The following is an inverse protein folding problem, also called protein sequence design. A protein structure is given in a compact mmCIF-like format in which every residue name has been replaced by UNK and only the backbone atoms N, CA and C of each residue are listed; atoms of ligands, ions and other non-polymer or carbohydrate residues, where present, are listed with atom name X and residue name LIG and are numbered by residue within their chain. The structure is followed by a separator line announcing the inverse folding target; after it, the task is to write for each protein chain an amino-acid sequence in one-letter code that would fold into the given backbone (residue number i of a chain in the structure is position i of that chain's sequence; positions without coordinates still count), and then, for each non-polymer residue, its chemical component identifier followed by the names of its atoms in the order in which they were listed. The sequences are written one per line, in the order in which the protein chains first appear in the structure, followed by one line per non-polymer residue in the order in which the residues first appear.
data_IF_227947267641
#
_entry.id   IF_227947267641
#
_cell.length_a   1.000
_cell.length_b   1.000
_cell.length_c   1.000
_cell.angle_alpha   90.00
_cell.angle_beta   90.00
_cell.angle_gamma   90.00
#
_symmetry.space_group_name_H-M   'P 1'
#
loop_
_entity.id
_entity.type
_entity.pdbx_description
1 polymer ?
#
# COMPACT_ATOMS: atom_id res chain seq x y z
N UNK A 1 -53.98 10.33 11.40
CA UNK A 1 -52.82 10.24 11.75
C UNK A 1 -51.91 10.13 10.41
N UNK A 2 -51.49 11.01 10.70
CA UNK A 2 -50.09 11.41 9.31
C UNK A 2 -48.60 11.04 9.75
N UNK A 3 -48.28 9.68 9.26
CA UNK A 3 -46.76 9.17 9.46
C UNK A 3 -45.95 10.37 9.17
N UNK A 4 -45.04 10.98 9.95
CA UNK A 4 -43.83 12.03 9.39
C UNK A 4 -42.71 11.26 9.00
N UNK A 5 -42.45 11.56 7.31
CA UNK A 5 -41.49 11.43 6.56
C UNK A 5 -39.90 11.98 7.31
N UNK A 6 -39.07 10.56 7.43
CA UNK A 6 -37.57 11.18 8.12
C UNK A 6 -36.84 11.90 7.54
N UNK A 7 -36.42 12.84 8.09
CA UNK A 7 -35.61 13.98 7.86
C UNK A 7 -33.85 13.66 7.36
N UNK A 8 -33.61 13.42 5.94
CA UNK A 8 -32.61 13.18 5.18
C UNK A 8 -31.90 14.46 4.92
N UNK A 9 -31.22 15.62 5.76
CA UNK A 9 -30.72 16.62 5.97
C UNK A 9 -29.41 16.44 6.82
N UNK A 10 -29.63 15.32 7.81
CA UNK A 10 -28.30 15.10 8.64
C UNK A 10 -27.09 14.30 8.07
N UNK A 11 -27.24 13.48 7.16
CA UNK A 11 -26.18 12.72 6.44
C UNK A 11 -25.29 13.64 6.07
N UNK A 12 -25.99 14.51 5.16
CA UNK A 12 -24.66 15.16 4.34
C UNK A 12 -23.75 16.23 5.03
N UNK A 13 -24.55 16.74 6.10
CA UNK A 13 -23.16 17.82 7.10
C UNK A 13 -22.37 16.61 7.73
N UNK A 14 -22.78 15.50 8.46
CA UNK A 14 -22.10 14.50 8.86
C UNK A 14 -21.18 13.70 8.04
N UNK A 15 -21.59 13.57 6.73
CA UNK A 15 -20.20 13.30 5.65
C UNK A 15 -19.51 14.32 5.43
N UNK A 16 -20.19 15.82 5.09
CA UNK A 16 -18.63 16.89 4.61
C UNK A 16 -17.73 17.11 6.29
N UNK A 17 -18.50 17.05 7.45
CA UNK A 17 -17.16 16.78 8.25
C UNK A 17 -16.61 15.43 8.81
N UNK A 18 -16.58 14.32 8.18
CA UNK A 18 -16.14 13.46 8.31
C UNK A 18 -15.03 13.21 7.17
N UNK A 19 -15.38 13.88 6.09
CA UNK A 19 -13.91 13.65 5.30
C UNK A 19 -13.22 14.83 5.34
N UNK A 20 -13.90 16.61 5.68
CA UNK A 20 -12.74 17.29 6.38
C UNK A 20 -11.94 16.45 7.16
N UNK A 21 -12.40 16.41 8.05
CA UNK A 21 -11.33 15.39 9.29
C UNK A 21 -10.83 14.14 8.92
N UNK A 22 -11.35 13.50 7.55
CA UNK A 22 -9.74 12.58 6.90
C UNK A 22 -8.79 13.28 6.32
N UNK A 23 -9.00 14.27 5.44
CA UNK A 23 -8.11 15.26 4.99
C UNK A 23 -7.37 15.59 5.81
N UNK A 24 -7.68 16.40 6.52
CA UNK A 24 -6.74 16.51 8.29
C UNK A 24 -5.62 15.44 8.34
N UNK A 25 -6.18 14.62 8.94
CA UNK A 25 -5.33 13.48 8.89
C UNK A 25 -4.75 12.91 7.92
N UNK A 26 -5.04 12.80 6.41
CA UNK A 26 -4.28 12.54 5.84
C UNK A 26 -2.77 13.38 5.33
N UNK A 27 -3.27 15.10 5.54
CA UNK A 27 -2.27 15.72 5.75
C UNK A 27 -1.04 15.85 6.75
N UNK A 28 -1.86 15.66 7.86
CA UNK A 28 -0.62 15.69 8.86
C UNK A 28 -0.07 14.24 9.14
N UNK A 29 -0.22 13.49 8.60
CA UNK A 29 0.21 11.80 8.19
C UNK A 29 1.39 12.12 6.81
N UNK A 30 0.80 13.08 5.42
CA UNK A 30 2.07 12.74 5.05
C UNK A 30 3.56 13.64 5.20
N UNK A 31 3.24 14.98 6.57
CA UNK A 31 3.95 15.77 6.84
C UNK A 31 5.05 14.50 8.00
N UNK A 32 4.51 13.81 9.11
CA UNK A 32 4.97 12.76 9.52
C UNK A 32 5.93 12.03 8.53
N UNK A 33 5.10 11.41 7.20
CA UNK A 33 6.17 10.80 6.34
C UNK A 33 7.42 11.34 5.69
N UNK A 34 7.03 12.95 5.54
CA UNK A 34 8.08 13.34 4.85
C UNK A 34 9.11 14.01 6.01
N UNK A 35 8.97 13.53 7.20
CA UNK A 35 9.94 14.19 8.37
C UNK A 35 10.98 12.97 8.46
N UNK A 36 10.86 11.96 8.19
CA UNK A 36 11.38 10.50 7.93
C UNK A 36 12.30 10.27 7.55
N UNK A 37 13.27 10.00 8.32
CA UNK A 37 14.95 9.73 7.36
C UNK A 37 14.65 8.91 6.29
N UNK A 38 14.72 9.92 4.94
CA UNK A 38 15.11 8.77 3.45
C UNK A 38 16.02 7.69 3.56
N UNK A 39 15.47 6.66 2.65
CA UNK A 39 16.36 5.35 2.46
C UNK A 39 16.61 5.50 0.88
N UNK A 40 17.34 5.27 0.66
CA UNK A 40 17.93 4.73 -0.96
C UNK A 40 16.78 3.22 -0.81
N UNK A 41 15.50 3.61 -1.97
CA UNK A 41 15.20 2.12 -2.23
C UNK A 41 15.27 2.05 -3.75
N UNK A 42 15.84 0.93 -4.36
CA UNK A 42 15.84 0.20 -5.66
C UNK A 42 15.15 -0.91 -5.80
N UNK A 43 14.11 -0.78 -6.58
CA UNK A 43 13.36 -2.12 -6.69
C UNK A 43 13.43 -2.36 -8.57
N UNK A 44 14.13 -3.61 -8.65
CA UNK A 44 14.11 -3.91 -9.80
C UNK A 44 13.08 -4.21 -11.38
N UNK A 45 13.76 -3.96 -11.94
CA UNK A 45 12.90 -4.03 -13.31
C UNK A 45 12.18 -5.25 -13.30
N UNK A 46 10.53 -5.89 -13.60
CA UNK A 46 10.61 -6.91 -13.89
C UNK A 46 10.61 -7.39 -15.23
N UNK A 47 11.54 -8.29 -15.60
CA UNK A 47 11.45 -8.87 -17.12
C UNK A 47 10.57 -9.59 -17.58
N UNK A 48 9.05 -9.72 -16.84
CA UNK A 48 8.18 -10.36 -17.53
C UNK A 48 7.01 -9.27 -17.52
N UNK A 49 6.99 -8.27 -16.76
CA UNK A 49 5.99 -6.91 -17.10
C UNK A 49 7.12 -5.67 -17.46
N UNK A 50 7.29 -5.38 -18.72
CA UNK A 50 8.42 -4.67 -18.98
C UNK A 50 7.31 -3.02 -18.83
N UNK A 51 5.87 -3.67 -19.57
CA UNK A 51 5.54 -2.21 -19.07
C UNK A 51 5.23 -1.78 -17.59
N UNK A 52 5.44 -2.54 -16.91
CA UNK A 52 5.21 -2.19 -15.19
C UNK A 52 6.37 -1.72 -14.37
N UNK A 53 6.41 -0.35 -14.86
CA UNK A 53 7.69 1.06 -14.55
C UNK A 53 7.00 1.58 -12.97
N UNK A 54 6.45 1.53 -12.25
CA UNK A 54 6.05 2.23 -11.17
C UNK A 54 5.17 1.44 -10.16
N UNK A 55 5.66 0.93 -9.29
CA UNK A 55 4.79 0.61 -8.22
C UNK A 55 4.62 1.30 -6.90
N UNK A 56 3.11 1.33 -6.65
CA UNK A 56 2.28 2.00 -6.15
C UNK A 56 2.95 1.29 -4.27
N UNK A 57 3.16 2.33 -3.35
CA UNK A 57 3.33 1.65 -1.93
C UNK A 57 2.35 2.11 -1.12
N UNK A 58 0.94 1.44 -0.90
CA UNK A 58 0.41 2.39 -0.02
C UNK A 58 1.13 2.19 1.91
N UNK A 59 0.68 3.70 2.50
CA UNK A 59 1.48 3.76 3.82
C UNK A 59 0.14 5.04 4.59
N UNK A 60 -0.99 3.85 5.05
CA UNK A 60 -1.89 4.75 5.83
C UNK A 60 -2.72 6.06 4.81
N UNK A 61 -3.26 5.55 4.13
CA UNK A 61 -3.87 5.97 2.56
C UNK A 61 -3.29 6.87 1.90
N UNK A 62 -2.26 6.97 2.07
CA UNK A 62 -0.83 7.91 1.23
C UNK A 62 -0.01 6.90 0.31
N UNK A 63 -0.70 6.67 -1.16
CA UNK A 63 0.24 6.11 -1.97
C UNK A 63 1.26 6.79 -2.66
N UNK A 64 2.61 5.93 -2.79
CA UNK A 64 3.83 6.35 -2.66
C UNK A 64 4.41 5.89 -4.18
N UNK A 65 4.29 6.67 -5.49
CA UNK A 65 4.10 5.90 -6.74
C UNK A 65 5.81 6.09 -6.67
N UNK A 66 6.80 4.37 -6.68
CA UNK A 66 8.04 4.55 -6.60
C UNK A 66 8.15 3.76 -7.91
N UNK A 67 9.33 4.68 -9.08
CA UNK A 67 9.92 3.95 -10.57
C UNK A 67 11.09 2.56 -10.27
N UNK A 68 10.24 1.05 -11.09
CA UNK A 68 11.59 0.83 -11.17
C UNK A 68 12.44 0.85 -12.00
N UNK A 69 13.79 0.44 -11.20
CA UNK A 69 15.09 0.34 -12.23
C UNK A 69 15.99 1.67 -11.82
N UNK A 70 15.50 1.92 -11.03
CA UNK A 70 16.17 3.19 -10.80
C UNK A 70 16.18 3.59 -8.97
N UNK A 71 17.01 4.13 -8.23
CA UNK A 71 17.11 4.32 -7.19
C UNK A 71 16.75 5.76 -6.63
N UNK A 72 15.65 6.04 -5.65
CA UNK A 72 14.60 6.73 -5.46
C UNK A 72 15.22 6.69 -3.41
N UNK A 73 14.81 8.35 -3.53
CA UNK A 73 14.47 8.41 -1.72
C UNK A 73 13.39 8.47 -1.23
N UNK A 74 13.26 7.14 -0.67
CA UNK A 74 11.77 7.10 -0.07
C UNK A 74 11.38 7.21 1.51
N UNK A 75 10.68 7.43 2.23
CA UNK A 75 10.78 7.85 3.93
C UNK A 75 11.04 6.30 4.33
N UNK A 76 11.45 6.28 5.36
CA UNK A 76 11.46 4.70 6.18
C UNK A 76 10.36 3.97 6.47
N UNK A 77 9.17 4.72 6.73
CA UNK A 77 8.10 3.55 6.64
C UNK A 77 7.85 3.03 5.44
N UNK A 78 7.95 3.93 4.33
CA UNK A 78 7.88 3.14 2.86
C UNK A 78 8.56 1.98 2.45
N UNK A 79 10.08 2.34 3.08
CA UNK A 79 11.53 1.20 2.76
C UNK A 79 10.56 0.02 2.88
N UNK A 80 10.85 0.29 4.53
CA UNK A 80 10.04 -1.12 5.15
C UNK A 80 8.79 -1.78 5.25
N UNK A 81 8.02 -1.07 4.84
CA UNK A 81 7.04 -1.47 4.02
C UNK A 81 7.02 -2.42 3.05
N UNK A 82 7.62 -1.87 1.82
CA UNK A 82 8.30 -2.30 1.28
C UNK A 82 9.37 -3.77 1.30
N UNK A 83 9.94 -3.74 1.55
CA UNK A 83 11.19 -4.69 2.10
C UNK A 83 10.13 -6.29 2.68
N UNK A 84 9.29 -5.65 4.02
CA UNK A 84 8.64 -6.51 4.52
C UNK A 84 7.52 -7.56 3.25
N UNK A 85 6.73 -6.92 2.39
CA UNK A 85 6.19 -7.35 1.01
C UNK A 85 6.97 -8.03 0.36
N UNK A 86 8.33 -7.72 0.00
CA UNK A 86 9.14 -8.29 -0.99
C UNK A 86 9.86 -10.08 -0.73
N UNK A 87 9.94 -9.37 1.03
CA UNK A 87 10.26 -10.72 2.00
C UNK A 87 9.38 -11.78 1.81
N UNK A 88 8.19 -11.84 1.85
CA UNK A 88 6.70 -12.50 2.14
C UNK A 88 6.78 -13.10 0.93
N UNK A 89 6.69 -12.36 -0.39
CA UNK A 89 6.33 -12.61 -1.62
C UNK A 89 7.55 -13.89 -2.05
N UNK A 90 8.81 -13.80 -1.83
CA UNK A 90 9.82 -14.42 -1.64
C UNK A 90 9.96 -15.75 -1.10
N UNK A 91 9.18 -15.64 0.36
CA UNK A 91 9.41 -16.69 1.51
C UNK A 91 7.88 -17.95 0.32
N UNK A 92 6.73 -17.36 -0.02
CA UNK A 92 5.73 -18.20 -0.65
C UNK A 92 6.20 -19.18 -2.09
N UNK A 93 6.65 -17.81 -2.81
CA UNK A 93 7.65 -18.63 -4.30
C UNK A 93 8.66 -19.45 -3.90
N UNK A 94 9.32 -19.12 -2.58
CA UNK A 94 10.63 -20.25 -1.85
C UNK A 94 9.05 -21.49 -1.69
N UNK A 95 8.44 -21.94 -1.31
CA UNK A 95 7.90 -22.93 -0.84
C UNK A 95 6.97 -23.56 -1.78
N UNK A 96 6.40 -22.75 -3.13
CA UNK A 96 6.06 -23.39 -4.23
C UNK A 96 7.01 -24.36 -5.13
N UNK A 97 8.06 -23.59 -4.94
CA UNK A 97 9.31 -24.61 -5.69
C UNK A 97 9.66 -25.63 -4.94
N UNK A 98 10.16 -25.79 -3.63
CA UNK A 98 10.28 -26.72 -2.81
C UNK A 98 9.01 -27.59 -2.60
N UNK A 99 7.98 -26.83 -2.59
CA UNK A 99 6.67 -28.06 -1.66
C UNK A 99 6.27 -29.26 -3.17
N UNK A 100 6.37 -29.38 -4.61
CA UNK A 100 6.27 -30.34 -5.09
C UNK A 100 7.20 -31.81 -4.81
N UNK A 101 8.19 -31.41 -4.23
CA UNK A 101 9.24 -32.84 -4.30
C UNK A 101 8.81 -33.79 -3.50
N UNK A 102 7.81 -33.91 -2.46
CA UNK A 102 7.76 -34.33 -1.29
C UNK A 102 6.27 -35.15 -1.61
N UNK A 103 5.65 -34.81 -2.67
CA UNK A 103 4.23 -35.72 -2.76
C UNK A 103 3.93 -36.99 -4.18
N UNK A 104 5.50 -36.84 -4.78
CA UNK A 104 5.15 -38.12 -6.32
C UNK A 104 6.14 -38.86 -5.48
N UNK A 105 5.92 -40.24 -4.56
CA UNK A 105 6.18 -41.55 -4.22
C UNK A 105 5.17 -42.22 -3.87
N UNK A 106 4.44 -42.09 -5.28
CA UNK A 106 3.48 -43.27 -5.40
C UNK A 106 4.06 -44.61 -5.38
N UNK A 107 4.03 -45.29 -4.47
CA UNK A 107 4.80 -47.07 -4.57
C UNK A 107 3.74 -47.37 -4.87
#
# INVERSE_FOLDING_TARGET
MPRGIPNSQNEGDEQVGLERQAADVERSMKQILDAQPKKSLEIPTDPQNPNDIIVPIGINGIVYAVPRGVEVEVPQSVYEAYKDSDRRTKIVNQRIVDGPKKELQIY
#
